data_IF_701222897731
#
_entry.id   IF_701222897731
#
_cell.length_a   1.000
_cell.length_b   1.000
_cell.length_c   1.000
_cell.angle_alpha   90.00
_cell.angle_beta   90.00
_cell.angle_gamma   90.00
#
_symmetry.space_group_name_H-M   'P 1'
#
loop_
_entity.id
_entity.type
_entity.pdbx_description
1 polymer ?
#
# COMPACT_ATOMS: atom_id res chain seq x y z
N UNK A 1 24.46 6.53 7.58
CA UNK A 1 24.31 5.37 7.72
C UNK A 1 22.43 4.71 8.01
N UNK A 2 21.75 3.68 6.88
CA UNK A 2 20.44 3.56 7.51
C UNK A 2 20.59 2.48 8.55
N UNK A 3 19.84 2.87 9.19
CA UNK A 3 18.82 2.34 10.63
C UNK A 3 17.84 1.54 10.27
N UNK A 4 18.12 0.63 9.45
CA UNK A 4 17.23 -0.71 9.27
C UNK A 4 17.78 -1.51 10.44
N UNK A 5 17.28 -2.52 11.48
CA UNK A 5 17.12 -3.02 12.46
C UNK A 5 17.14 -4.32 11.42
N UNK A 6 16.91 -4.59 10.73
CA UNK A 6 16.81 -5.88 9.81
C UNK A 6 17.52 -5.88 8.37
N UNK A 7 18.68 -6.28 8.17
CA UNK A 7 19.04 -6.07 6.78
C UNK A 7 18.28 -6.73 5.69
N UNK A 8 17.86 -8.05 6.20
CA UNK A 8 17.19 -8.87 5.46
C UNK A 8 15.99 -8.01 4.89
N UNK A 9 15.05 -7.56 5.53
CA UNK A 9 14.29 -6.88 5.07
C UNK A 9 14.84 -5.85 4.49
N UNK A 10 15.65 -5.15 3.95
CA UNK A 10 16.15 -4.06 3.21
C UNK A 10 16.43 -4.48 2.21
N UNK A 11 16.67 -5.63 1.50
CA UNK A 11 17.26 -6.58 0.88
C UNK A 11 15.83 -6.77 0.19
N UNK A 12 15.14 -7.55 0.55
CA UNK A 12 13.87 -8.03 0.24
C UNK A 12 12.98 -6.70 -0.23
N UNK A 13 12.79 -5.05 0.33
CA UNK A 13 12.45 -3.73 -0.05
C UNK A 13 13.34 -3.63 -1.35
N UNK A 14 14.55 -3.73 -1.28
CA UNK A 14 15.09 -3.72 -2.43
C UNK A 14 14.72 -4.19 -3.78
N UNK A 15 14.09 -4.93 -3.71
CA UNK A 15 14.17 -6.37 -4.69
C UNK A 15 13.27 -6.37 -4.83
N UNK A 16 12.03 -5.97 -4.09
CA UNK A 16 10.73 -5.49 -4.54
C UNK A 16 9.54 -6.54 -3.89
N UNK A 17 8.61 -6.05 -2.95
CA UNK A 17 7.90 -6.78 -2.29
C UNK A 17 6.55 -6.62 -2.59
N UNK A 18 5.37 -7.65 -2.58
CA UNK A 18 3.72 -7.74 -2.48
C UNK A 18 3.50 -7.17 -1.16
N UNK A 19 2.65 -5.79 -0.94
CA UNK A 19 2.59 -5.31 -0.08
C UNK A 19 1.29 -4.98 0.55
N UNK A 20 0.30 -5.76 0.94
CA UNK A 20 -1.69 -5.29 1.05
C UNK A 20 -1.22 -4.23 2.03
N UNK A 21 -2.15 -3.14 1.76
CA UNK A 21 -2.92 -1.87 2.78
C UNK A 21 -3.72 -2.54 3.47
N UNK A 22 -3.78 -2.92 4.40
CA UNK A 22 -4.40 -3.79 5.62
C UNK A 22 -5.49 -2.94 5.67
N UNK A 23 -7.09 -3.51 5.54
CA UNK A 23 -8.15 -2.60 5.99
C UNK A 23 -8.35 -3.18 7.52
N UNK A 24 -8.93 -2.06 8.07
CA UNK A 24 -10.06 -1.78 9.23
C UNK A 24 -11.47 -2.92 9.50
N UNK A 25 -11.55 -4.04 9.70
CA UNK A 25 -11.94 -4.35 10.57
C UNK A 25 -13.07 -4.05 11.72
N UNK A 26 -14.27 -3.86 11.69
CA UNK A 26 -14.71 -3.08 12.89
C UNK A 26 -16.29 -3.99 13.48
N UNK A 27 -16.78 -4.02 14.00
CA UNK A 27 -17.86 -3.83 14.96
C UNK A 27 -18.96 -3.13 14.32
N UNK A 28 -20.42 -3.48 14.62
CA UNK A 28 -21.11 -2.25 14.34
C UNK A 28 -21.39 -0.93 15.06
N UNK A 29 -21.00 -1.54 16.33
CA UNK A 29 -20.97 -0.07 17.35
C UNK A 29 -19.33 0.70 16.82
N UNK A 30 -18.90 0.39 16.29
CA UNK A 30 -17.54 1.11 15.19
C UNK A 30 -16.22 0.88 16.02
N UNK A 31 -16.25 -0.20 17.25
CA UNK A 31 -15.19 -0.83 17.47
C UNK A 31 -14.13 -1.93 17.15
N UNK A 32 -13.18 -1.98 17.36
CA UNK A 32 -12.48 -2.59 16.29
C UNK A 32 -13.00 -4.14 16.40
N UNK A 33 -13.28 -5.25 15.79
CA UNK A 33 -13.15 -6.21 15.10
C UNK A 33 -12.13 -7.10 15.14
N UNK A 34 -11.59 -7.31 16.79
CA UNK A 34 -10.10 -8.05 16.73
C UNK A 34 -9.99 -9.28 15.95
N UNK A 35 -11.29 -9.86 16.08
CA UNK A 35 -10.98 -11.24 15.64
C UNK A 35 -10.87 -11.43 14.02
N UNK A 36 -11.55 -10.45 13.11
CA UNK A 36 -12.02 -10.68 11.91
C UNK A 36 -10.18 -9.81 11.57
N UNK A 37 -10.34 -8.25 12.22
CA UNK A 37 -8.55 -7.59 12.00
C UNK A 37 -7.45 -8.99 12.48
N UNK A 38 -7.09 -9.75 12.81
CA UNK A 38 -6.57 -10.73 13.43
C UNK A 38 -6.37 -11.97 11.64
N UNK A 39 -7.60 -12.16 11.68
CA UNK A 39 -8.10 -13.17 10.77
C UNK A 39 -7.44 -12.48 9.31
N UNK A 40 -7.71 -11.26 8.94
CA UNK A 40 -7.15 -10.86 7.75
C UNK A 40 -5.71 -10.87 7.94
N UNK A 41 -4.94 -10.62 8.44
CA UNK A 41 -3.45 -10.78 8.67
C UNK A 41 -3.16 -12.22 8.56
N UNK A 42 -3.81 -12.92 9.08
CA UNK A 42 -3.23 -14.32 9.22
C UNK A 42 -3.79 -14.50 7.44
N UNK A 43 -4.58 -14.59 6.89
CA UNK A 43 -4.86 -14.17 5.35
C UNK A 43 -3.94 -14.07 4.39
N UNK A 44 -3.58 -12.54 4.70
CA UNK A 44 -2.03 -11.97 3.64
C UNK A 44 -1.31 -13.35 3.97
N UNK A 45 -0.82 -13.61 5.02
CA UNK A 45 0.60 -14.59 5.18
C UNK A 45 -0.03 -15.58 4.70
N UNK A 46 -1.17 -16.35 4.44
CA UNK A 46 -1.33 -17.55 3.58
C UNK A 46 -1.21 -16.93 2.38
N UNK A 47 -1.79 -16.41 2.13
CA UNK A 47 -1.40 -15.83 0.83
C UNK A 47 0.17 -15.81 -0.14
N UNK A 48 0.87 -15.62 0.93
CA UNK A 48 2.50 -15.23 0.45
C UNK A 48 2.56 -13.75 0.49
N UNK A 49 1.87 -13.03 1.03
CA UNK A 49 2.67 -11.64 0.87
C UNK A 49 4.42 -11.33 1.67
N UNK A 50 4.72 -10.46 0.98
CA UNK A 50 5.95 -9.76 1.16
C UNK A 50 6.28 -9.18 2.77
N UNK A 51 4.38 -8.38 2.76
CA UNK A 51 4.89 -7.32 3.89
C UNK A 51 3.64 -7.15 4.37
N UNK A 52 3.15 -6.06 4.80
CA UNK A 52 2.19 -5.59 5.30
C UNK A 52 2.30 -3.96 5.66
N UNK A 53 0.80 -3.45 5.04
CA UNK A 53 1.00 -2.07 5.72
C UNK A 53 -0.41 -1.71 6.18
N UNK A 54 -0.12 -1.30 7.58
CA UNK A 54 -1.08 -0.96 8.63
C UNK A 54 -1.30 0.81 9.26
N UNK A 55 -1.87 1.37 9.45
CA UNK A 55 -2.44 2.86 9.86
C UNK A 55 -2.33 3.32 8.05
N UNK A 56 -2.63 2.68 7.38
CA UNK A 56 -2.73 3.55 5.96
C UNK A 56 -3.87 3.76 5.42
N UNK A 57 -4.16 3.94 4.74
CA UNK A 57 -5.70 4.68 3.91
C UNK A 57 -6.94 3.66 3.80
N UNK A 58 -6.43 2.40 3.78
CA UNK A 58 -7.49 1.45 3.57
C UNK A 58 -7.87 1.20 5.26
N UNK A 59 -6.92 1.28 6.45
CA UNK A 59 -6.84 1.37 7.59
C UNK A 59 -7.51 2.42 7.94
N UNK A 60 -8.21 2.75 7.68
CA UNK A 60 -8.53 4.73 8.06
C UNK A 60 -7.93 5.99 8.50
N UNK A 61 -7.83 6.87 7.60
CA UNK A 61 -7.36 7.53 9.01
C UNK A 61 -8.08 8.30 10.18
N UNK A 62 -9.02 8.00 10.21
CA UNK A 62 -10.17 8.44 11.14
C UNK A 62 -9.68 7.28 12.47
N UNK A 63 -8.74 6.43 12.59
CA UNK A 63 -8.33 5.72 13.53
C UNK A 63 -7.48 6.91 14.67
N UNK A 64 -6.74 7.78 13.79
CA UNK A 64 -6.39 8.83 14.81
C UNK A 64 -7.47 10.43 15.55
N UNK A 65 -8.62 10.02 15.12
CA UNK A 65 -9.49 10.90 15.92
C UNK A 65 -9.47 10.89 17.33
N UNK A 66 -9.91 11.99 17.69
CA UNK A 66 -9.52 11.55 19.55
C UNK A 66 -11.04 10.81 19.57
N UNK A 67 -11.91 10.76 19.19
CA UNK A 67 -12.93 9.80 19.51
C UNK A 67 -13.07 8.44 19.49
N UNK A 68 -11.96 7.73 18.40
CA UNK A 68 -11.73 6.54 18.28
C UNK A 68 -10.33 6.01 19.08
N UNK A 69 -8.93 7.16 18.61
CA UNK A 69 -7.84 6.87 19.31
C UNK A 69 -7.21 5.63 18.71
N UNK A 70 -7.58 4.72 17.52
CA UNK A 70 -6.94 3.10 17.31
C UNK A 70 -6.26 2.99 16.53
N UNK A 71 -5.30 4.51 16.69
CA UNK A 71 -3.46 4.34 15.65
C UNK A 71 -2.65 3.00 16.33
N UNK A 72 -2.61 3.04 18.09
CA UNK A 72 -1.66 2.33 18.47
C UNK A 72 -2.06 1.06 18.29
N UNK A 73 -3.55 0.63 18.53
CA UNK A 73 -4.01 -0.86 19.11
C UNK A 73 -3.96 -1.40 17.67
N UNK A 74 -4.50 -0.94 16.68
CA UNK A 74 -4.23 -1.60 15.74
C UNK A 74 -3.02 -1.98 14.91
N UNK A 75 -2.13 -0.68 15.09
CA UNK A 75 -0.58 -1.19 15.01
C UNK A 75 -0.07 -2.75 16.13
N UNK A 76 -0.42 -2.51 17.00
CA UNK A 76 -0.18 -3.75 18.29
C UNK A 76 -0.90 -4.92 17.92
N UNK A 77 -2.26 -5.24 17.70
CA UNK A 77 -3.04 -6.30 17.18
C UNK A 77 -2.12 -7.13 15.76
N UNK A 78 -1.45 -5.93 15.02
CA UNK A 78 -1.25 -6.76 13.88
C UNK A 78 -0.02 -7.05 14.18
N UNK A 79 1.32 -6.94 14.90
CA UNK A 79 2.70 -6.76 15.32
C UNK A 79 2.33 -8.08 16.23
N UNK A 80 1.67 -8.09 17.44
CA UNK A 80 0.80 -9.38 17.74
C UNK A 80 1.02 -10.52 16.94
N UNK A 81 0.36 -10.73 15.93
CA UNK A 81 -0.41 -11.46 15.16
C UNK A 81 0.93 -11.99 14.33
N UNK A 82 1.53 -11.00 13.74
CA UNK A 82 3.04 -11.25 12.93
C UNK A 82 4.30 -11.95 13.54
N UNK A 83 3.59 -11.65 14.88
CA UNK A 83 4.99 -12.13 15.84
C UNK A 83 4.23 -13.95 16.33
N UNK A 84 3.16 -13.83 16.24
CA UNK A 84 2.38 -15.67 16.34
C UNK A 84 2.58 -16.67 15.36
N UNK A 85 2.46 -15.82 14.13
CA UNK A 85 3.23 -16.33 12.88
C UNK A 85 4.59 -17.29 12.79
N UNK A 86 5.09 -16.18 13.55
CA UNK A 86 6.76 -17.09 13.62
C UNK A 86 7.66 -16.18 12.17
N UNK A 87 6.86 -15.74 11.12
CA UNK A 87 7.33 -15.25 10.21
C UNK A 87 7.58 -13.75 10.16
N UNK A 88 7.54 -12.83 11.49
CA UNK A 88 7.86 -11.65 11.42
C UNK A 88 9.01 -10.63 11.22
N UNK A 89 10.39 -11.81 11.46
CA UNK A 89 11.69 -11.56 11.12
C UNK A 89 12.07 -11.20 9.45
N UNK A 90 11.04 -11.89 8.68
CA UNK A 90 10.84 -11.87 7.34
C UNK A 90 10.05 -11.05 6.08
N UNK A 91 9.15 -10.47 7.04
CA UNK A 91 8.08 -9.44 6.25
C UNK A 91 8.77 -8.30 6.95
N UNK A 92 8.53 -7.27 5.58
CA UNK A 92 8.39 -5.95 5.47
C UNK A 92 7.46 -5.21 6.28
N UNK A 93 7.38 -4.76 7.46
CA UNK A 93 6.61 -4.23 8.23
C UNK A 93 6.29 -2.57 7.86
N UNK A 94 5.04 -2.16 8.07
CA UNK A 94 5.00 -0.65 6.84
C UNK A 94 4.06 -0.36 8.25
N UNK A 95 4.15 0.99 8.88
CA UNK A 95 3.35 1.60 9.41
C UNK A 95 3.20 2.93 8.76
N UNK A 96 2.10 3.62 8.67
CA UNK A 96 1.18 4.22 8.06
C UNK A 96 1.57 5.79 9.10
N UNK A 97 2.45 6.69 8.37
CA UNK A 97 2.38 7.92 9.67
C UNK A 97 1.67 9.30 8.68
N UNK A 98 1.17 10.30 9.62
CA UNK A 98 0.11 11.06 9.04
C UNK A 98 0.58 12.74 10.03
N UNK A 99 -0.47 13.68 9.66
CA UNK A 99 -0.28 14.59 10.33
C UNK A 99 1.08 15.50 10.70
N UNK A 100 0.67 16.56 11.27
CA UNK A 100 1.94 17.81 11.32
C UNK A 100 3.37 16.61 11.86
N UNK A 101 4.53 17.37 11.99
CA UNK A 101 5.28 17.12 12.89
C UNK A 101 5.16 16.45 14.05
N UNK A 102 4.24 17.03 15.18
CA UNK A 102 4.89 16.55 16.75
C UNK A 102 3.88 15.18 16.42
N UNK A 103 2.79 14.98 15.85
CA UNK A 103 1.88 13.95 15.65
C UNK A 103 3.04 12.80 14.80
N UNK A 104 3.73 13.25 13.91
CA UNK A 104 3.99 12.41 12.87
C UNK A 104 5.72 11.71 13.86
N UNK A 105 6.10 12.90 14.24
CA UNK A 105 7.06 12.00 15.42
C UNK A 105 6.48 10.87 16.64
N UNK A 106 5.59 11.29 16.98
CA UNK A 106 4.60 10.55 17.86
C UNK A 106 4.17 9.01 17.05
N UNK A 107 3.78 9.21 16.04
CA UNK A 107 3.51 7.63 15.13
C UNK A 107 4.65 7.03 14.55
N UNK A 108 5.85 7.22 14.51
CA UNK A 108 6.57 7.32 13.86
C UNK A 108 7.66 6.33 15.47
N UNK A 109 7.95 6.65 16.30
CA UNK A 109 8.45 6.10 17.98
C UNK A 109 7.09 5.16 18.41
N UNK A 110 5.87 5.09 18.04
CA UNK A 110 5.06 4.13 18.13
C UNK A 110 5.45 2.96 17.45
N UNK A 111 5.19 3.67 15.72
CA UNK A 111 5.88 1.98 14.76
C UNK A 111 6.89 1.54 15.40
N UNK A 112 8.00 2.25 15.52
CA UNK A 112 9.74 1.68 16.22
C UNK A 112 9.83 1.04 17.02
N UNK A 113 8.83 1.32 18.23
CA UNK A 113 8.70 1.02 19.45
C UNK A 113 7.73 -0.56 19.44
N UNK A 114 6.74 -0.65 18.19
CA UNK A 114 6.14 -1.82 17.68
C UNK A 114 7.06 -2.90 16.91
N UNK A 115 8.19 -2.37 16.34
CA UNK A 115 9.47 -3.39 15.28
C UNK A 115 8.80 -2.95 14.11
N UNK A 116 7.93 -1.81 13.88
CA UNK A 116 7.62 -1.49 12.51
C UNK A 116 9.23 -0.96 11.47
N UNK A 117 9.65 -1.58 10.86
CA UNK A 117 10.52 -1.34 9.92
C UNK A 117 11.08 -0.25 8.92
N UNK A 118 9.77 -0.09 8.80
CA UNK A 118 9.21 1.78 7.70
C UNK A 118 8.12 2.83 7.86
N UNK A 119 7.94 3.93 7.82
CA UNK A 119 7.01 5.06 8.09
C UNK A 119 6.46 5.11 6.64
N UNK A 120 5.35 4.94 6.28
CA UNK A 120 4.58 4.92 5.15
C UNK A 120 4.32 6.95 5.70
N UNK A 121 5.32 7.64 5.09
CA UNK A 121 4.78 9.07 5.45
C UNK A 121 3.82 10.01 4.69
N UNK A 122 2.82 10.28 5.00
CA UNK A 122 1.63 10.76 4.20
C UNK A 122 2.05 11.91 4.15
N UNK A 123 1.88 13.03 3.48
CA UNK A 123 1.39 14.36 3.19
C UNK A 123 -0.15 14.68 3.44
N UNK A 124 -1.17 13.95 2.93
CA UNK A 124 -2.54 14.43 3.37
C UNK A 124 -3.07 14.89 4.63
N UNK A 125 -3.56 15.75 4.06
CA UNK A 125 -4.30 16.62 5.07
C UNK A 125 -3.32 18.32 5.08
N UNK A 126 -2.44 18.68 4.77
CA UNK A 126 -0.90 19.44 5.17
C UNK A 126 -0.67 20.29 4.21
N UNK A 127 -2.39 20.81 3.51
CA UNK A 127 -2.11 21.74 2.51
C UNK A 127 -1.59 23.29 3.05
N UNK A 128 -1.73 23.39 3.73
CA UNK A 128 -1.27 24.36 4.45
C UNK A 128 0.44 24.75 4.91
N UNK A 129 0.82 23.47 4.80
CA UNK A 129 2.55 23.65 4.59
C UNK A 129 3.27 23.77 3.31
N UNK A 130 3.99 24.66 3.27
CA UNK A 130 4.84 24.53 2.41
C UNK A 130 5.72 23.62 1.82
N UNK A 131 5.64 22.78 0.58
CA UNK A 131 7.09 21.78 0.51
C UNK A 131 8.10 21.52 0.87
N UNK A 132 9.01 22.87 1.56
CA UNK A 132 10.15 22.76 2.01
C UNK A 132 9.97 22.67 3.58
N UNK A 133 8.78 23.21 4.18
CA UNK A 133 8.26 22.96 5.47
C UNK A 133 7.53 21.37 5.34
N UNK A 134 7.15 20.68 4.25
CA UNK A 134 7.29 18.82 4.39
C UNK A 134 8.32 18.41 4.36
N UNK A 135 9.07 19.07 3.62
CA UNK A 135 10.89 18.25 3.45
C UNK A 135 11.31 18.28 4.77
N UNK A 136 11.26 19.47 5.61
CA UNK A 136 11.43 19.71 7.02
C UNK A 136 10.78 18.82 8.12
N UNK A 137 9.62 18.59 8.17
CA UNK A 137 9.02 17.50 8.55
C UNK A 137 9.66 16.05 8.19
N UNK A 138 9.80 15.49 7.05
CA UNK A 138 10.27 14.14 6.66
C UNK A 138 11.83 13.66 7.01
N UNK A 139 12.65 15.06 7.46
CA UNK A 139 13.84 15.21 7.92
C UNK A 139 13.86 14.72 9.36
N UNK A 140 13.06 15.29 9.59
CA UNK A 140 12.59 14.85 11.87
C UNK A 140 12.44 13.67 11.47
N UNK A 141 11.03 12.85 10.95
CA UNK A 141 11.06 11.23 11.10
C UNK A 141 11.55 10.79 10.21
N UNK A 142 12.39 10.91 9.59
CA UNK A 142 13.40 10.10 9.03
C UNK A 142 14.50 9.59 10.09
N UNK A 143 14.93 10.73 11.51
CA UNK A 143 16.07 10.46 12.34
C UNK A 143 15.48 9.35 13.28
N UNK A 144 14.15 9.10 13.30
CA UNK A 144 13.18 8.13 14.09
C UNK A 144 13.48 6.81 13.35
N UNK A 145 12.13 6.82 11.98
CA UNK A 145 12.12 5.55 11.09
C UNK A 145 12.44 5.75 9.97
N UNK A 146 13.05 4.68 9.18
CA UNK A 146 13.24 4.78 7.65
C UNK A 146 12.20 5.13 7.41
N UNK A 147 11.89 6.36 5.94
CA UNK A 147 10.82 6.54 5.82
C UNK A 147 10.95 5.84 3.87
N UNK A 148 9.58 5.35 3.85
CA UNK A 148 8.56 4.86 2.89
C UNK A 148 7.81 6.32 2.43
N UNK A 149 8.24 7.10 1.29
CA UNK A 149 7.39 8.00 0.78
C UNK A 149 6.10 7.99 0.37
N UNK A 150 5.21 8.60 0.47
CA UNK A 150 3.77 8.34 -0.34
C UNK A 150 3.37 9.68 -0.91
N UNK A 151 3.25 9.22 -3.02
CA UNK A 151 2.84 10.43 -3.06
C UNK A 151 1.26 9.96 -3.56
N UNK A 152 0.14 10.41 -2.80
CA UNK A 152 -1.36 10.25 -2.77
C UNK A 152 -2.03 10.85 -3.77
N UNK A 153 -2.75 10.97 -4.43
CA UNK A 153 -4.06 11.13 -5.21
C UNK A 153 -4.33 12.30 -4.72
N UNK A 154 -5.15 13.77 -5.10
CA UNK A 154 -5.57 14.50 -4.34
C UNK A 154 -6.95 14.17 -4.15
N UNK A 155 -7.66 13.52 -5.07
CA UNK A 155 -8.91 12.99 -4.55
C UNK A 155 -9.15 12.15 -3.62
N UNK A 156 -8.59 12.13 -2.98
CA UNK A 156 -8.37 10.86 -1.26
C UNK A 156 -7.63 11.66 -0.37
N UNK A 157 -7.36 12.96 -0.46
CA UNK A 157 -6.93 13.97 0.41
C UNK A 157 -5.09 13.94 0.21
N UNK A 158 -4.24 13.50 -1.03
CA UNK A 158 -3.27 14.16 -1.17
C UNK A 158 -3.09 15.46 -2.10
N UNK A 159 -2.18 15.69 -2.21
CA UNK A 159 -1.90 17.12 -2.95
C UNK A 159 -0.80 16.73 -4.40
N UNK A 160 -0.93 17.51 -5.29
CA UNK A 160 0.77 17.99 -6.28
C UNK A 160 1.58 18.44 -5.95
N UNK A 161 2.84 17.88 -6.07
CA UNK A 161 4.03 18.13 -5.58
C UNK A 161 4.72 18.20 -7.06
N UNK A 162 6.09 19.03 -6.77
CA UNK A 162 6.96 19.86 -7.85
C UNK A 162 7.94 18.79 -7.83
N UNK A 163 8.21 18.60 -9.01
CA UNK A 163 9.72 17.67 -9.28
C UNK A 163 10.68 17.96 -8.29
N UNK A 164 10.86 19.48 -8.45
CA UNK A 164 11.82 19.80 -7.12
C UNK A 164 11.53 19.07 -5.69
N UNK A 165 10.71 19.20 -5.32
CA UNK A 165 9.99 18.67 -4.12
C UNK A 165 10.53 17.08 -4.26
N UNK A 166 10.39 16.28 -5.15
CA UNK A 166 10.64 15.01 -5.08
C UNK A 166 12.32 14.60 -5.43
N UNK A 167 12.89 15.80 -5.97
CA UNK A 167 14.65 15.67 -5.66
C UNK A 167 14.81 15.99 -4.66
N UNK A 168 14.91 17.20 -4.05
CA UNK A 168 15.13 16.86 -2.59
C UNK A 168 14.40 16.10 -1.42
N UNK A 169 13.41 15.55 -1.25
CA UNK A 169 13.12 14.31 -0.85
C UNK A 169 14.04 12.73 -0.91
N UNK A 170 14.40 12.66 -2.07
CA UNK A 170 15.45 11.63 -2.55
C UNK A 170 16.58 11.84 -1.63
N UNK A 171 16.74 13.12 -1.47
CA UNK A 171 18.49 13.92 -1.15
C UNK A 171 18.32 13.56 1.07
N UNK A 172 16.91 12.97 0.96
CA UNK A 172 16.92 13.11 2.90
C UNK A 172 17.25 11.77 3.20
N UNK A 173 18.61 11.77 3.58
CA UNK A 173 18.94 10.29 4.43
C UNK A 173 17.71 9.71 5.16
N UNK A 174 17.97 8.10 4.77
CA UNK A 174 16.69 7.48 5.46
C UNK A 174 15.47 7.20 4.80
N UNK A 175 15.60 8.01 4.09
CA UNK A 175 14.48 7.85 2.80
C UNK A 175 14.97 6.50 1.93
N UNK A 176 14.12 5.55 1.94
CA UNK A 176 14.73 4.06 1.97
C UNK A 176 13.43 3.71 0.37
N UNK A 177 12.27 4.12 0.27
CA UNK A 177 11.38 3.79 -0.90
C UNK A 177 10.38 5.09 -0.88
N UNK A 178 9.65 4.96 -2.33
CA UNK A 178 8.97 6.06 -2.53
C UNK A 178 7.37 5.13 -2.73
N UNK A 179 6.42 5.04 -2.28
CA UNK A 179 5.18 4.63 -2.80
C UNK A 179 4.60 5.92 -4.10
N UNK A 180 4.44 5.58 -5.07
CA UNK A 180 3.97 6.61 -6.36
C UNK A 180 2.61 5.93 -6.50
N UNK A 181 1.32 6.92 -5.96
CA UNK A 181 0.30 7.01 -5.92
C UNK A 181 -0.88 7.85 -6.45
N UNK A 182 -0.76 8.74 -7.63
CA UNK A 182 -1.13 9.51 -8.08
C UNK A 182 -2.33 9.68 -8.93
N UNK A 183 -2.24 8.66 -9.67
CA UNK A 183 -2.88 7.85 -10.70
C UNK A 183 -2.93 8.68 -12.16
N UNK A 184 -1.43 9.56 -11.93
CA UNK A 184 -1.33 10.35 -13.29
C UNK A 184 0.34 10.00 -13.63
N UNK A 185 0.25 9.66 -14.94
CA UNK A 185 1.53 9.08 -15.69
C UNK A 185 2.31 10.51 -15.38
N UNK A 186 2.25 11.86 -15.91
CA UNK A 186 3.08 12.76 -15.68
C UNK A 186 3.95 13.06 -14.36
N UNK A 187 3.04 12.85 -13.70
CA UNK A 187 3.09 12.95 -11.96
C UNK A 187 4.04 11.63 -11.52
N UNK A 188 3.67 10.26 -12.34
CA UNK A 188 4.41 9.11 -11.55
C UNK A 188 6.07 9.79 -12.57
N UNK A 189 5.82 10.25 -13.91
CA UNK A 189 7.36 10.23 -14.02
C UNK A 189 7.95 10.99 -13.52
N UNK A 190 7.68 12.13 -13.24
CA UNK A 190 8.43 13.40 -12.00
C UNK A 190 9.07 12.53 -10.85
N UNK A 191 8.28 11.81 -10.96
CA UNK A 191 8.89 10.89 -9.36
C UNK A 191 10.45 9.66 -9.83
N UNK A 192 9.42 9.31 -10.80
CA UNK A 192 10.72 8.26 -11.14
C UNK A 192 12.12 8.66 -11.62
N UNK A 193 11.97 10.51 -12.43
CA UNK A 193 13.05 11.05 -13.24
C UNK A 193 13.93 11.64 -11.86
N UNK A 194 13.14 11.82 -10.76
CA UNK A 194 13.55 12.37 -9.21
C UNK A 194 15.04 11.68 -8.88
N UNK A 195 14.38 10.65 -8.57
CA UNK A 195 14.86 9.39 -8.08
C UNK A 195 16.41 8.70 -9.37
N UNK A 196 16.37 8.92 -10.26
CA UNK A 196 17.12 8.85 -11.15
C UNK A 196 18.34 9.86 -11.15
N UNK A 197 17.59 11.44 -11.19
CA UNK A 197 18.68 11.80 -10.83
C UNK A 197 19.43 12.46 -9.53
N UNK A 198 18.85 12.07 -8.25
CA UNK A 198 19.26 11.97 -6.79
C UNK A 198 20.61 11.66 -6.87
N UNK A 199 21.24 10.64 -7.69
CA UNK A 199 22.36 9.47 -7.53
C UNK A 199 22.10 8.61 -6.38
N UNK A 200 21.36 8.31 -6.21
CA UNK A 200 20.48 7.48 -4.72
C UNK A 200 19.68 6.55 -5.43
N UNK A 201 19.43 6.68 -6.73
CA UNK A 201 19.25 5.48 -7.19
C UNK A 201 18.99 4.03 -7.05
N UNK A 202 19.98 3.23 -6.57
CA UNK A 202 20.40 2.05 -5.73
C UNK A 202 19.53 1.73 -4.68
N UNK A 203 19.65 3.04 -3.51
CA UNK A 203 19.37 3.11 -2.56
C UNK A 203 17.37 3.60 -1.88
N UNK A 204 17.15 3.96 -3.01
CA UNK A 204 15.45 3.80 -2.91
C UNK A 204 14.69 3.40 -4.18
N UNK A 205 14.03 2.35 -3.23
CA UNK A 205 13.03 1.19 -4.00
C UNK A 205 11.50 2.09 -4.53
N UNK A 206 11.42 1.77 -5.62
CA UNK A 206 10.10 2.49 -5.69
C UNK A 206 8.83 1.51 -6.11
N UNK A 207 7.97 1.49 -5.40
CA UNK A 207 6.76 1.25 -5.23
C UNK A 207 5.32 1.55 -5.91
N UNK A 208 4.76 0.77 -6.80
CA UNK A 208 3.74 1.26 -7.32
C UNK A 208 2.50 1.44 -6.19
N UNK A 209 1.60 2.25 -6.31
CA UNK A 209 0.26 2.63 -5.98
C UNK A 209 -0.81 3.00 -6.37
N UNK A 210 -0.28 2.84 -7.73
CA UNK A 210 -1.69 2.96 -8.74
C UNK A 210 -2.45 2.03 -9.30
N UNK A 211 -3.31 2.05 -8.27
CA UNK A 211 -4.59 0.97 -8.58
C UNK A 211 -5.15 0.91 -10.28
N UNK A 212 -5.12 2.14 -10.88
CA UNK A 212 -5.01 2.40 -12.25
C UNK A 212 -3.91 1.70 -13.09
N UNK A 213 -2.61 1.44 -12.91
CA UNK A 213 -1.65 0.45 -13.66
C UNK A 213 -0.99 0.01 -13.33
N UNK A 214 -1.30 -0.95 -12.29
CA UNK A 214 -0.43 -1.62 -11.30
C UNK A 214 0.71 -2.78 -12.46
N UNK A 215 -0.31 -3.61 -13.50
CA UNK A 215 0.48 -4.43 -14.13
C UNK A 215 1.32 -3.55 -15.12
N UNK A 216 1.13 -2.67 -15.63
CA UNK A 216 2.14 -1.78 -16.58
C UNK A 216 3.58 -0.80 -15.64
N UNK A 217 3.51 -0.12 -14.61
CA UNK A 217 4.07 -0.08 -13.64
C UNK A 217 5.31 -1.04 -13.53
N UNK A 218 4.70 -2.35 -13.06
CA UNK A 218 5.36 -3.08 -12.42
C UNK A 218 6.56 -4.09 -13.61
N UNK A 219 5.90 -3.71 -14.94
CA UNK A 219 6.82 -4.59 -16.30
C UNK A 219 7.38 -3.28 -17.28
N UNK A 220 6.94 -1.76 -16.55
CA UNK A 220 8.01 -0.82 -16.93
C UNK A 220 9.51 -0.36 -16.70
N UNK A 221 10.21 -0.76 -17.97
CA UNK A 221 11.36 0.38 -17.33
C UNK A 221 11.37 1.41 -17.78
N UNK A 222 11.61 2.70 -16.98
CA UNK A 222 12.19 4.10 -16.90
C UNK A 222 13.44 4.46 -17.32
N UNK A 223 14.03 4.44 -18.27
CA UNK A 223 15.53 5.05 -18.37
C UNK A 223 15.46 6.86 -18.84
N UNK A 224 16.71 7.39 -17.82
CA UNK A 224 16.57 8.24 -18.09
C UNK A 224 18.17 9.14 -18.38
N UNK A 225 18.86 10.11 -19.57
CA UNK A 225 19.77 10.33 -19.37
C UNK A 225 20.13 11.26 -18.02
N UNK A 226 21.19 11.29 -17.21
CA UNK A 226 21.96 11.78 -16.34
C UNK A 226 23.26 11.49 -16.28
N UNK A 227 23.97 13.55 -17.15
CA UNK A 227 25.58 13.29 -17.61
C UNK A 227 25.41 12.24 -18.92
N UNK A 228 26.45 11.40 -18.60
CA UNK A 228 26.71 10.82 -19.62
C UNK A 228 26.00 9.58 -19.69
N UNK A 229 25.59 9.35 -18.36
CA UNK A 229 24.92 7.79 -18.35
C UNK A 229 23.29 7.80 -18.48
N UNK A 230 22.97 6.31 -18.77
CA UNK A 230 21.82 6.40 -18.68
C UNK A 230 21.36 5.69 -17.50
N UNK A 231 20.41 5.95 -16.60
CA UNK A 231 20.23 5.43 -15.64
C UNK A 231 18.35 5.14 -16.11
N UNK A 232 18.08 3.47 -15.26
CA UNK A 232 17.35 2.74 -15.68
C UNK A 232 16.52 2.67 -13.97
N UNK A 233 15.25 2.51 -14.19
CA UNK A 233 14.77 2.29 -12.70
C UNK A 233 13.39 2.03 -13.23
N UNK A 234 13.02 1.03 -12.22
CA UNK A 234 11.72 0.03 -11.91
C UNK A 234 10.83 0.14 -10.92
N UNK A 235 9.69 -0.04 -10.96
CA UNK A 235 8.79 0.01 -9.90
C UNK A 235 9.46 -1.59 -9.39
N UNK A 236 9.77 -2.08 -8.58
CA UNK A 236 10.11 -3.34 -7.46
C UNK A 236 9.33 -3.82 -7.08
N UNK A 237 8.04 -3.30 -6.53
CA UNK A 237 7.24 -4.05 -5.92
C UNK A 237 5.41 -3.09 -5.97
N UNK A 238 4.67 -3.65 -5.13
CA UNK A 238 3.43 -2.66 -4.93
C UNK A 238 2.96 -2.75 -3.66
N UNK A 239 2.84 -1.23 -3.03
CA UNK A 239 1.62 -1.24 -1.56
C UNK A 239 0.92 -0.43 -1.94
N UNK A 240 -0.65 -1.40 -2.36
CA UNK A 240 -1.66 -0.88 -2.93
C UNK A 240 -3.16 -1.60 -2.11
N UNK A 241 -3.86 -0.93 -2.15
CA UNK A 241 -5.50 -1.14 -1.96
C UNK A 241 -5.69 -2.67 -2.69
N UNK A 242 -5.75 -2.48 -3.99
CA UNK A 242 -6.25 -3.65 -4.46
C UNK A 242 -5.69 -5.00 -3.90
N UNK A 243 -4.31 -4.95 -3.38
CA UNK A 243 -3.68 -5.99 -2.73
C UNK A 243 -4.43 -6.42 -1.83
N UNK A 244 -5.14 -5.69 -1.18
CA UNK A 244 -5.90 -6.10 0.39
C UNK A 244 -7.17 -7.15 -0.46
N UNK A 245 -7.42 -6.83 -1.54
CA UNK A 245 -8.67 -7.95 -2.17
C UNK A 245 -7.96 -9.56 -2.87
N UNK A 246 -8.72 -10.02 -2.99
CA UNK A 246 -8.38 -11.33 -4.20
C UNK A 246 -7.29 -11.59 -4.14
N UNK A 247 -6.16 -11.44 -2.74
CA UNK A 247 -4.76 -11.29 -2.58
C UNK A 247 -4.28 -12.31 -3.07
N UNK A 248 -4.29 -13.59 -3.13
CA UNK A 248 -3.83 -15.35 -3.21
C UNK A 248 -3.80 -14.78 -5.15
N UNK A 249 -4.64 -14.70 -5.85
CA UNK A 249 -4.25 -14.16 -7.29
C UNK A 249 -3.85 -13.05 -7.39
N UNK A 250 -3.57 -11.97 -6.72
CA UNK A 250 -2.89 -10.88 -6.96
C UNK A 250 -1.23 -11.27 -6.87
N UNK A 251 -1.04 -11.83 -5.43
CA UNK A 251 0.39 -12.47 -5.47
C UNK A 251 0.77 -13.02 -6.18
N UNK A 252 0.00 -14.32 -6.47
CA UNK A 252 0.63 -15.12 -8.04
C UNK A 252 0.41 -14.31 -9.26
N UNK A 253 0.05 -13.22 -9.83
CA UNK A 253 0.01 -12.46 -10.61
C UNK A 253 1.41 -11.29 -10.53
N UNK A 254 1.72 -10.62 -9.52
CA UNK A 254 2.61 -10.24 -8.91
C UNK A 254 4.32 -11.65 -9.20
N UNK A 255 3.99 -12.61 -8.59
CA UNK A 255 5.48 -13.58 -8.73
C UNK A 255 5.51 -13.83 -10.42
N UNK A 256 4.53 -14.28 -10.93
CA UNK A 256 4.52 -14.13 -12.53
C UNK A 256 5.20 -13.03 -12.95
N UNK A 257 4.68 -11.80 -12.89
CA UNK A 257 5.14 -10.80 -13.70
C UNK A 257 6.76 -10.86 -13.46
N UNK A 258 7.35 -10.79 -12.03
CA UNK A 258 8.79 -10.56 -11.93
C UNK A 258 9.70 -11.84 -12.33
N UNK A 259 8.86 -13.23 -12.19
CA UNK A 259 9.66 -14.41 -12.81
C UNK A 259 9.74 -14.08 -14.05
N UNK A 260 8.73 -13.84 -15.01
CA UNK A 260 9.08 -13.78 -16.26
C UNK A 260 9.45 -12.37 -16.65
N UNK A 261 10.03 -10.98 -15.82
CA UNK A 261 10.69 -10.75 -16.06
C UNK A 261 12.09 -10.72 -16.36
N UNK A 262 12.47 -11.61 -15.33
CA UNK A 262 13.64 -12.11 -14.94
C UNK A 262 14.49 -13.09 -15.79
N UNK A 263 13.24 -13.72 -16.41
CA UNK A 263 13.42 -14.25 -17.26
C UNK A 263 13.46 -14.13 -18.36
N UNK A 264 13.30 -12.92 -19.43
CA UNK A 264 12.28 -12.63 -20.32
C UNK A 264 11.48 -13.37 -21.24
N UNK A 265 10.64 -14.14 -20.94
CA UNK A 265 9.69 -15.06 -20.70
C UNK A 265 8.55 -14.13 -21.03
N UNK A 266 8.28 -13.08 -20.36
CA UNK A 266 6.37 -12.56 -20.62
C UNK A 266 5.98 -12.57 -22.13
N UNK A 267 4.54 -12.93 -21.91
CA UNK A 267 3.63 -12.76 -22.84
C UNK A 267 3.35 -11.28 -23.37
N UNK A 268 4.27 -10.16 -23.40
CA UNK A 268 3.11 -9.14 -23.37
C UNK A 268 2.23 -8.25 -23.69
N UNK A 269 1.22 -8.90 -24.93
CA UNK A 269 -0.27 -8.73 -25.15
C UNK A 269 -0.94 -9.27 -24.13
N UNK A 270 -0.26 -10.95 -23.69
CA UNK A 270 -1.59 -11.32 -22.19
C UNK A 270 -1.30 -9.99 -20.95
N UNK A 271 -0.23 -10.00 -20.93
CA UNK A 271 -0.03 -9.45 -19.49
C UNK A 271 -0.49 -8.21 -19.13
N UNK A 272 -0.20 -7.37 -20.37
CA UNK A 272 -1.34 -6.14 -21.13
C UNK A 272 -2.77 -6.41 -20.68
N UNK A 273 -3.33 -7.18 -21.46
CA UNK A 273 -4.67 -7.82 -21.48
C UNK A 273 -4.65 -7.94 -19.46
N UNK A 274 -4.53 -8.61 -18.81
CA UNK A 274 -4.50 -8.87 -18.05
C UNK A 274 -4.70 -7.54 -17.09
N UNK A 275 -3.31 -6.30 -17.32
CA UNK A 275 -3.72 -5.33 -16.84
C UNK A 275 -4.58 -4.16 -16.98
N UNK A 276 -5.44 -4.25 -17.80
CA UNK A 276 -6.48 -3.39 -18.19
C UNK A 276 -7.63 -4.46 -17.43
N UNK A 277 -7.59 -5.47 -17.48
CA UNK A 277 -8.72 -6.51 -16.08
C UNK A 277 -8.49 -6.16 -15.20
N UNK A 278 -7.45 -6.19 -14.41
CA UNK A 278 -7.34 -5.45 -13.03
C UNK A 278 -8.01 -4.41 -13.04
N UNK A 279 -7.63 -3.36 -13.55
CA UNK A 279 -7.90 -2.00 -13.81
C UNK A 279 -8.87 -1.79 -13.60
N UNK A 280 -10.08 -2.26 -14.78
CA UNK A 280 -11.38 -3.03 -14.70
C UNK A 280 -11.94 -2.95 -12.96
N UNK A 281 -11.65 -4.14 -12.39
CA UNK A 281 -11.39 -4.32 -11.04
C UNK A 281 -11.65 -3.80 -10.43
N UNK A 282 -10.32 -2.58 -10.13
CA UNK A 282 -10.59 -1.00 -9.80
C UNK A 282 -11.51 -0.32 -10.02
N UNK A 283 -11.76 -0.43 -10.82
CA UNK A 283 -12.50 0.72 -11.26
C UNK A 283 -13.75 0.94 -10.27
N UNK A 284 -14.48 -0.52 -10.23
CA UNK A 284 -15.59 -0.81 -9.46
C UNK A 284 -15.33 -0.62 -7.95
N UNK A 285 -14.06 -1.41 -7.48
CA UNK A 285 -13.57 -1.49 -6.29
C UNK A 285 -13.56 -0.43 -5.49
N UNK A 286 -12.82 0.53 -6.17
CA UNK A 286 -12.47 1.78 -5.49
C UNK A 286 -13.44 3.25 -6.08
N UNK A 287 -14.75 2.85 -6.71
CA UNK A 287 -16.06 3.64 -7.11
C UNK A 287 -14.99 5.07 -7.70
N UNK A 288 -14.68 4.61 -8.89
CA UNK A 288 -13.86 5.52 -9.68
C UNK A 288 -14.82 6.41 -10.22
N UNK A 289 -16.42 6.08 -10.72
CA UNK A 289 -17.62 6.49 -11.11
C UNK A 289 -18.18 7.58 -10.51
N UNK A 290 -17.53 7.43 -8.55
CA UNK A 290 -18.35 8.62 -7.65
C UNK A 290 -17.13 9.18 -7.56
N UNK A 291 -15.85 9.28 -7.62
CA UNK A 291 -14.46 10.11 -7.42
C UNK A 291 -13.67 9.76 -6.04
N UNK A 292 -13.66 8.18 -6.10
CA UNK A 292 -13.30 7.42 -5.12
C UNK A 292 -13.87 7.57 -3.66
N UNK A 293 -15.16 7.68 -3.68
CA UNK A 293 -16.05 8.03 -2.70
C UNK A 293 -16.52 6.64 -1.57
N UNK A 294 -16.82 5.59 -2.22
CA UNK A 294 -16.88 4.45 -1.40
C UNK A 294 -15.77 3.78 -1.61
N UNK A 295 -14.65 3.98 -2.03
CA UNK A 295 -13.08 3.27 -1.90
C UNK A 295 -13.35 2.20 -0.88
N UNK A 296 -13.01 2.54 0.20
CA UNK A 296 -12.84 1.41 1.54
C UNK A 296 -14.01 0.45 1.49
N UNK A 297 -15.18 1.14 1.16
CA UNK A 297 -16.27 0.25 1.22
C UNK A 297 -16.12 -0.58 0.65
N UNK A 298 -15.94 -0.65 -0.53
CA UNK A 298 -15.70 -1.65 -1.79
C UNK A 298 -14.83 -2.56 -1.67
N UNK A 299 -13.57 -1.89 -0.58
CA UNK A 299 -12.47 -3.35 -0.41
C UNK A 299 -13.71 -4.18 0.93
N UNK A 300 -14.17 -3.39 1.60
CA UNK A 300 -15.13 -4.20 2.55
C UNK A 300 -16.33 -5.03 2.07
N UNK A 301 -16.95 -5.05 0.84
CA UNK A 301 -17.71 -5.45 0.32
C UNK A 301 -17.48 -6.68 -0.29
N UNK A 302 -15.72 -6.78 -0.82
CA UNK A 302 -15.50 -7.91 -1.08
C UNK A 302 -15.48 -8.60 0.00
N UNK A 303 -14.46 -7.95 0.62
CA UNK A 303 -14.14 -9.29 2.09
C UNK A 303 -15.35 -9.39 2.69
N UNK A 304 -16.43 -8.95 3.30
CA UNK A 304 -17.44 -9.21 3.50
C UNK A 304 -18.12 -10.65 2.87
N UNK A 305 -18.29 -10.79 1.18
CA UNK A 305 -18.62 -11.59 0.25
C UNK A 305 -18.00 -13.22 0.42
N UNK A 306 -16.55 -12.54 0.62
CA UNK A 306 -15.85 -13.57 1.29
C UNK A 306 -15.41 -14.12 2.45
N UNK A 307 -16.70 -13.71 3.41
CA UNK A 307 -16.43 -14.13 5.13
C UNK A 307 -15.88 -13.48 5.83
N UNK A 308 -14.45 -12.84 5.46
CA UNK A 308 -12.99 -12.68 6.01
C UNK A 308 -13.48 -11.26 6.98
N UNK A 309 -14.90 -10.15 7.01
CA UNK A 309 -15.13 -9.57 7.75
C UNK A 309 -16.36 -9.56 8.07
N UNK A 310 -17.01 -8.87 9.22
CA UNK A 310 -18.61 -9.11 9.36
C UNK A 310 -19.24 -8.31 9.01
N UNK A 311 -18.67 -6.90 8.30
CA UNK A 311 -19.27 -5.58 7.66
C UNK A 311 -18.71 -4.40 7.03
N UNK A 312 -19.38 -3.82 6.39
CA UNK A 312 -18.55 -2.66 6.07
C UNK A 312 -18.20 -1.13 6.29
N UNK A 313 -18.38 -1.63 8.20
CA UNK A 313 -18.47 -0.35 8.68
C UNK A 313 -17.48 0.44 8.74
N UNK A 314 -17.56 1.62 8.25
CA UNK A 314 -16.78 2.73 8.21
C UNK A 314 -16.40 3.87 9.35
N UNK A 315 -15.07 4.18 9.71
CA UNK A 315 -15.23 5.62 10.95
C UNK A 315 -15.70 6.61 10.19
N UNK A 316 -15.40 6.78 9.16
CA UNK A 316 -16.22 8.11 8.38
C UNK A 316 -17.66 7.52 7.87
N UNK A 317 -18.69 8.42 8.60
CA UNK A 317 -20.07 8.09 8.42
C UNK A 317 -20.42 8.76 6.31
N UNK A 318 -19.37 9.32 6.10
CA UNK A 318 -19.65 9.57 4.32
C UNK A 318 -18.64 8.53 3.77
N UNK A 319 -17.86 7.42 4.33
CA UNK A 319 -17.77 6.21 3.48
C UNK A 319 -18.89 5.05 3.52
N UNK A 320 -18.41 4.74 2.45
CA UNK A 320 -20.12 3.81 2.27
C UNK A 320 -20.11 3.65 0.75
N UNK A 321 -20.32 2.74 0.58
CA UNK A 321 -20.87 1.96 -1.10
C UNK A 321 -22.09 3.47 -1.79
N UNK A 322 -21.35 3.52 -2.82
CA UNK A 322 -22.08 4.23 -4.13
C UNK A 322 -23.26 3.79 -4.55
N UNK A 323 -24.46 4.30 -5.06
CA UNK A 323 -25.56 4.26 -5.80
C UNK A 323 -24.93 3.19 -6.96
N UNK A 324 -25.43 1.84 -7.50
CA UNK A 324 -25.18 0.82 -8.44
C UNK A 324 -23.43 0.08 -8.04
N UNK A 325 -22.77 0.84 -6.87
CA UNK A 325 -21.30 -0.13 -7.11
C UNK A 325 -21.06 -0.97 -6.32
N UNK A 326 -22.35 -1.80 -6.12
CA UNK A 326 -22.71 -3.24 -5.93
C UNK A 326 -22.38 -4.33 -7.20
N UNK A 327 -23.08 -3.48 -7.89
CA UNK A 327 -23.31 -4.09 -9.21
C UNK A 327 -22.50 -4.11 -10.04
N UNK A 328 -21.70 -3.10 -9.80
CA UNK A 328 -20.43 -2.66 -10.75
C UNK A 328 -19.01 -4.17 -9.77
N UNK A 329 -19.42 -4.19 -9.10
CA UNK A 329 -18.63 -5.28 -8.01
C UNK A 329 -18.94 -6.74 -8.82
N UNK A 330 -20.56 -7.04 -8.61
CA UNK A 330 -20.99 -8.39 -9.45
C UNK A 330 -20.77 -8.55 -10.77
N UNK A 331 -20.36 -7.33 -11.42
CA UNK A 331 -19.92 -7.50 -12.84
C UNK A 331 -18.45 -8.03 -13.06
N UNK A 332 -17.48 -7.47 -12.41
CA UNK A 332 -15.86 -7.17 -12.76
C UNK A 332 -15.88 -8.90 -11.89
N UNK A 333 -16.61 -10.07 -10.63
CA UNK A 333 -16.62 -10.68 -10.44
C UNK A 333 -16.87 -11.50 -11.55
N UNK A 334 -18.09 -11.20 -12.19
CA UNK A 334 -18.40 -12.59 -13.02
C UNK A 334 -17.61 -12.27 -14.52
N UNK A 335 -16.90 -11.10 -14.90
CA UNK A 335 -16.14 -10.88 -15.78
C UNK A 335 -14.95 -11.59 -15.68
N UNK A 336 -14.05 -11.62 -14.85
CA UNK A 336 -12.64 -11.98 -14.92
C UNK A 336 -12.88 -13.24 -13.60
N UNK A 337 -13.30 -13.94 -13.71
CA UNK A 337 -13.55 -15.62 -12.24
C UNK A 337 -11.99 -15.80 -12.03
N UNK A 338 -11.67 -15.67 -13.15
CA UNK A 338 -10.03 -16.19 -13.06
C UNK A 338 -8.97 -15.32 -12.09
N UNK A 339 -9.23 -13.94 -11.69
CA UNK A 339 -8.69 -12.94 -10.92
C UNK A 339 -9.16 -12.97 -9.65
N UNK A 340 -10.16 -14.02 -9.57
CA UNK A 340 -10.86 -13.87 -7.89
C UNK A 340 -10.39 -15.22 -7.38
N UNK A 341 -10.31 -15.02 -6.07
CA UNK A 341 -9.81 -16.29 -4.85
C UNK A 341 -10.88 -16.52 -4.02
N UNK A 342 -11.50 -16.35 -4.32
CA UNK A 342 -13.02 -17.01 -3.37
C UNK A 342 -12.57 -18.52 -2.87
N UNK A 343 -12.20 -19.32 -3.61
CA UNK A 343 -11.87 -20.95 -3.39
C UNK A 343 -10.96 -21.18 -2.38
N UNK A 344 -9.73 -20.12 -2.57
CA UNK A 344 -8.72 -20.61 -1.43
C UNK A 344 -9.11 -19.62 -0.27
N UNK A 345 -9.84 -18.57 -0.17
CA UNK A 345 -10.67 -18.45 1.02
C UNK A 345 -11.16 -18.95 1.45
N UNK A 346 -12.22 -20.01 0.99
CA UNK A 346 -13.22 -20.75 1.50
C UNK A 346 -11.70 -22.33 2.20
N UNK A 347 -10.86 -22.55 1.48
CA UNK A 347 -10.16 -23.32 2.10
C UNK A 347 -9.39 -22.65 3.84
N UNK A 348 -8.89 -21.24 3.54
CA UNK A 348 -8.66 -21.10 4.55
C UNK A 348 -9.54 -20.74 5.70
N UNK A 349 -10.64 -20.32 5.39
CA UNK A 349 -11.40 -20.39 6.45
C UNK A 349 -11.52 -21.70 7.08
N UNK A 350 -11.52 -22.71 7.08
CA UNK A 350 -11.78 -24.13 7.14
C UNK A 350 -11.14 -24.28 7.60
N UNK A 351 -9.77 -24.22 7.97
CA UNK A 351 -8.41 -24.04 8.48
C UNK A 351 -8.25 -23.19 9.61
N UNK A 352 -8.77 -21.74 9.45
CA UNK A 352 -8.54 -20.86 10.69
C UNK A 352 -9.18 -20.96 11.32
N UNK A 353 -10.78 -21.81 11.23
CA UNK A 353 -11.73 -22.23 12.71
C UNK A 353 -10.94 -23.14 13.36
N UNK A 354 -10.23 -23.90 13.01
CA UNK A 354 -9.84 -25.35 13.54
C UNK A 354 -8.39 -25.05 14.53
N UNK A 355 -7.89 -23.61 14.61
CA UNK A 355 -6.93 -22.82 15.33
C UNK A 355 -7.33 -22.12 16.37
#
# INVERSE_FOLDING_TARGET
MMKFSNPEVLDKLMEGGFIPAHPLALNSDLTIDEQSHRRLTRYYLACGVDGIAIGVHTTQFEIRDPQFNYYRQVLEITADELSRSGKASSLIKVAGICGPVNQALEEAEIAQSLGYDLGLLSMGGLSDLSEDQLLDRTRQVAKVIPVFGFYLQPSVGGRVFSYDFWKKFCDIPNVCAIKTAPFDRYQTLDVVRAICHSGREPEIALYTGNDDNIVNDLITSYRFKVGDRVVEKRFVGGLLGHYAVWTKKSVELFRHLKEGLRKGTLDYPAVLQTGVEVTDMNSAIFDVAHRFKGSISGIHEVLIRQGLIKGIWCLSPEEKLSEGQKEEIDRVISQYPHLVDDIFVKEFLLNDSKG
#
